data_IF_621743246155
#
_entry.id   IF_621743246155
#
_cell.length_a   1.000
_cell.length_b   1.000
_cell.length_c   1.000
_cell.angle_alpha   90.00
_cell.angle_beta   90.00
_cell.angle_gamma   90.00
#
_symmetry.space_group_name_H-M   'P 1'
#
loop_
_entity.id
_entity.type
_entity.pdbx_description
1 polymer ?
#
# COMPACT_ATOMS: atom_id res chain seq x y z
N UNK A 1 16.83 -46.18 8.53
CA UNK A 1 16.93 -45.19 9.30
C UNK A 1 16.54 -44.40 8.98
N UNK A 2 15.04 -44.18 8.93
CA UNK A 2 14.02 -43.50 7.90
C UNK A 2 14.19 -41.92 8.52
N UNK A 3 14.26 -40.92 7.92
CA UNK A 3 13.87 -39.21 8.36
C UNK A 3 13.11 -39.32 8.88
N UNK A 4 12.98 -38.82 10.19
CA UNK A 4 11.96 -38.04 10.88
C UNK A 4 11.67 -36.87 10.46
N UNK A 5 10.78 -37.11 9.10
CA UNK A 5 10.29 -35.40 9.01
C UNK A 5 9.36 -35.38 9.84
N UNK A 6 9.76 -34.08 10.79
CA UNK A 6 8.81 -33.21 11.77
C UNK A 6 7.27 -32.68 10.67
N UNK A 7 6.27 -33.34 11.38
CA UNK A 7 5.21 -32.66 10.69
C UNK A 7 4.93 -31.44 11.00
N UNK A 8 5.69 -30.64 9.42
CA UNK A 8 5.31 -29.29 9.28
C UNK A 8 3.35 -28.70 10.28
N UNK A 9 3.70 -27.83 11.22
CA UNK A 9 2.30 -27.43 11.47
C UNK A 9 1.35 -26.54 10.29
N UNK A 10 0.22 -27.45 10.07
CA UNK A 10 -0.75 -27.02 9.20
C UNK A 10 -0.89 -25.15 9.82
N UNK A 11 -0.63 -24.70 8.69
CA UNK A 11 -0.75 -23.17 8.64
C UNK A 11 -2.05 -22.90 7.55
N UNK A 12 -2.61 -21.72 8.00
CA UNK A 12 -3.67 -21.35 7.42
C UNK A 12 -3.29 -20.31 6.26
N UNK A 13 -3.67 -20.04 4.98
CA UNK A 13 -3.40 -19.10 4.37
C UNK A 13 -3.07 -17.63 5.12
N UNK A 14 -4.12 -17.47 6.08
CA UNK A 14 -4.47 -16.11 7.15
C UNK A 14 -3.15 -16.25 7.85
N UNK A 15 -2.77 -16.97 8.64
CA UNK A 15 -1.65 -16.90 9.25
C UNK A 15 -0.09 -16.19 8.23
N UNK A 16 -0.04 -16.74 7.81
CA UNK A 16 1.00 -16.09 6.78
C UNK A 16 0.88 -14.79 6.48
N UNK A 17 -0.37 -14.36 5.52
CA UNK A 17 -1.05 -13.27 5.30
C UNK A 17 -0.93 -12.16 6.59
N UNK A 18 -1.16 -12.83 7.67
CA UNK A 18 -1.21 -11.78 8.83
C UNK A 18 0.47 -11.50 8.91
N UNK A 19 0.86 -12.70 9.21
CA UNK A 19 2.32 -12.50 9.35
C UNK A 19 3.30 -11.54 8.13
N UNK A 20 3.36 -11.54 6.83
CA UNK A 20 3.40 -10.71 5.58
C UNK A 20 2.77 -9.14 6.27
N UNK A 21 1.50 -9.12 6.47
CA UNK A 21 0.87 -7.61 6.59
C UNK A 21 1.77 -7.03 7.88
N UNK A 22 2.33 -7.31 8.96
CA UNK A 22 2.72 -6.94 9.55
C UNK A 22 3.88 -6.06 9.48
N UNK A 23 4.83 -7.65 8.56
CA UNK A 23 5.90 -6.65 7.81
C UNK A 23 5.95 -5.78 6.88
N UNK A 24 4.85 -5.76 5.94
CA UNK A 24 4.27 -5.19 5.21
C UNK A 24 4.29 -3.19 6.24
N UNK A 25 3.66 -3.28 7.16
CA UNK A 25 3.22 -2.16 7.89
C UNK A 25 4.69 -1.96 8.45
N UNK A 26 5.66 -2.44 8.71
CA UNK A 26 7.25 -1.69 9.26
C UNK A 26 8.03 -1.08 8.16
N UNK A 27 7.52 -1.59 6.59
CA UNK A 27 8.48 -1.17 5.41
C UNK A 27 7.61 0.39 5.35
N UNK A 28 6.25 0.54 5.65
CA UNK A 28 5.70 1.66 5.26
C UNK A 28 5.70 2.59 6.30
N UNK A 29 6.11 2.06 7.26
CA UNK A 29 6.66 3.15 8.55
C UNK A 29 4.88 3.40 9.60
N UNK A 30 4.11 2.19 9.17
CA UNK A 30 2.78 2.39 10.34
C UNK A 30 3.01 1.73 11.29
N UNK A 31 2.32 2.29 12.55
CA UNK A 31 2.05 1.60 13.48
C UNK A 31 2.06 0.17 13.22
N UNK A 32 2.29 -1.12 14.41
CA UNK A 32 1.97 -2.68 13.97
C UNK A 32 0.41 -2.85 14.19
N UNK A 33 0.14 -3.75 13.43
CA UNK A 33 -1.62 -3.94 13.06
C UNK A 33 -2.22 -3.10 12.32
N UNK A 34 -1.69 -2.26 11.57
CA UNK A 34 -2.24 -1.27 11.10
C UNK A 34 -3.62 -2.05 9.54
N UNK A 35 -2.47 -2.83 8.88
CA UNK A 35 -3.07 -3.66 7.75
C UNK A 35 -4.44 -4.62 8.81
N UNK A 36 -3.81 -5.26 9.26
CA UNK A 36 -4.81 -6.64 10.09
C UNK A 36 -6.34 -5.17 10.80
N UNK A 37 -5.81 -4.51 11.66
CA UNK A 37 -7.01 -3.37 12.18
C UNK A 37 -7.75 -2.74 10.83
N UNK A 38 -7.48 -2.75 9.59
CA UNK A 38 -8.09 -2.40 8.18
C UNK A 38 -8.54 -3.17 7.80
N UNK A 39 -8.04 -4.22 7.68
CA UNK A 39 -8.77 -5.61 7.35
C UNK A 39 -10.23 -5.68 8.09
N UNK A 40 -10.05 -5.89 9.48
CA UNK A 40 -11.05 -5.99 10.50
C UNK A 40 -12.92 -5.10 10.05
N UNK A 41 -11.91 -3.61 9.83
CA UNK A 41 -13.18 -2.99 9.73
C UNK A 41 -13.34 -3.05 8.24
N UNK A 42 -12.55 -3.16 7.80
CA UNK A 42 -13.22 -3.32 6.11
C UNK A 42 -13.97 -4.85 5.51
N UNK A 43 -13.70 -5.81 6.77
CA UNK A 43 -14.34 -7.09 6.65
C UNK A 43 -15.93 -6.67 6.98
N UNK A 44 -15.87 -6.41 8.61
CA UNK A 44 -17.09 -5.80 8.90
C UNK A 44 -18.27 -4.35 8.42
N UNK A 45 -17.52 -3.88 7.41
CA UNK A 45 -18.27 -2.67 6.80
C UNK A 45 -18.84 -3.76 5.68
N UNK A 46 -18.30 -4.66 4.89
CA UNK A 46 -18.63 -5.35 3.82
C UNK A 46 -19.97 -6.24 4.33
N UNK A 47 -19.84 -7.05 5.43
CA UNK A 47 -20.97 -7.47 5.79
C UNK A 47 -22.31 -6.84 6.18
N UNK A 48 -21.86 -5.70 6.45
CA UNK A 48 -23.06 -4.53 7.23
C UNK A 48 -23.61 -4.57 5.71
N UNK A 49 -23.06 -3.74 4.40
CA UNK A 49 -23.32 -3.77 3.43
C UNK A 49 -24.17 -5.11 2.56
N UNK A 50 -24.44 -6.02 3.20
CA UNK A 50 -24.78 -7.32 2.92
C UNK A 50 -24.49 -8.08 1.57
N UNK A 51 -22.64 -8.18 1.58
CA UNK A 51 -22.18 -8.59 0.48
C UNK A 51 -22.24 -10.21 1.11
N UNK A 52 -22.12 -10.73 -0.19
CA UNK A 52 -21.92 -12.43 0.68
C UNK A 52 -20.26 -12.47 1.14
N UNK A 53 -20.40 -13.63 1.56
CA UNK A 53 -18.70 -14.35 2.16
C UNK A 53 -17.47 -14.55 1.22
N UNK A 54 -18.31 -14.78 -0.21
CA UNK A 54 -17.11 -15.18 -0.96
C UNK A 54 -16.53 -14.05 -1.30
N UNK A 55 -17.52 -12.55 -1.05
CA UNK A 55 -16.55 -11.41 -1.44
C UNK A 55 -16.21 -10.75 -0.16
N UNK A 56 -16.69 -10.90 1.25
CA UNK A 56 -16.03 -10.57 1.95
C UNK A 56 -14.36 -11.42 2.02
N UNK A 57 -14.84 -12.10 1.51
CA UNK A 57 -13.35 -13.05 1.70
C UNK A 57 -12.21 -12.14 0.35
N UNK A 58 -12.50 -11.92 -0.64
CA UNK A 58 -11.75 -10.69 -1.32
C UNK A 58 -11.52 -9.27 -0.70
N UNK A 59 -12.32 -9.00 -0.36
CA UNK A 59 -12.18 -7.81 0.92
C UNK A 59 -10.98 -8.00 1.71
N UNK A 60 -10.96 -9.30 2.45
CA UNK A 60 -10.40 -9.75 3.80
C UNK A 60 -8.67 -9.41 2.67
N UNK A 61 -8.32 -10.30 1.48
CA UNK A 61 -7.22 -10.85 1.13
C UNK A 61 -6.82 -9.29 0.59
N UNK A 62 -7.69 -8.53 -0.08
CA UNK A 62 -6.98 -7.34 -0.56
C UNK A 62 -6.53 -6.62 0.45
N UNK A 63 -7.32 -6.08 1.67
CA UNK A 63 -6.77 -5.35 2.76
C UNK A 63 -5.17 -5.93 3.22
N UNK A 64 -5.06 -7.13 3.40
CA UNK A 64 -3.76 -7.84 3.97
C UNK A 64 -2.86 -7.34 2.76
N UNK A 65 -3.39 -7.76 1.69
CA UNK A 65 -2.21 -7.49 0.44
C UNK A 65 -1.60 -6.29 -0.12
N UNK A 66 -2.62 -4.94 0.10
CA UNK A 66 -2.83 -3.86 -0.44
C UNK A 66 -0.97 -3.11 0.00
N UNK A 67 -0.34 -3.49 0.41
CA UNK A 67 1.07 -3.07 0.87
C UNK A 67 2.10 -3.88 0.60
N UNK A 68 1.85 -4.89 0.01
CA UNK A 68 3.08 -5.83 0.20
C UNK A 68 3.98 -5.90 -0.66
N UNK A 69 3.55 -4.77 -1.68
CA UNK A 69 4.22 -4.42 -2.79
C UNK A 69 4.82 -3.11 -2.48
N UNK A 70 4.75 -1.97 -1.98
CA UNK A 70 5.63 -0.90 -1.55
C UNK A 70 7.06 -0.91 -0.96
N UNK A 71 7.46 -1.55 -0.97
CA UNK A 71 9.16 -1.39 -1.30
C UNK A 71 9.45 -1.55 -2.15
N UNK A 72 8.42 -1.82 -3.53
CA UNK A 72 9.45 -2.09 -4.74
C UNK A 72 9.82 -1.44 -5.00
N UNK A 73 9.26 0.17 -4.75
CA UNK A 73 10.13 1.09 -5.39
C UNK A 73 10.84 1.83 -4.56
N UNK A 74 11.71 1.05 -3.53
CA UNK A 74 12.46 2.15 -2.36
C UNK A 74 13.44 2.51 -2.65
N UNK A 75 13.92 2.50 -3.29
CA UNK A 75 14.92 2.74 -4.27
C UNK A 75 15.01 4.47 -4.85
N UNK A 76 13.86 4.60 -5.33
CA UNK A 76 13.45 5.57 -5.94
C UNK A 76 12.71 6.60 -4.88
N UNK A 77 12.11 5.95 -3.90
CA UNK A 77 11.44 6.48 -2.80
C UNK A 77 12.32 7.26 -1.99
N UNK A 78 13.74 6.79 -1.64
CA UNK A 78 14.76 7.06 -1.34
C UNK A 78 15.59 8.20 -1.25
N UNK A 79 15.66 8.12 -2.69
CA UNK A 79 16.11 9.40 -4.14
C UNK A 79 15.20 10.99 -3.75
N UNK A 80 14.14 10.68 -3.68
CA UNK A 80 12.74 12.05 -3.78
C UNK A 80 12.83 12.50 -2.11
N UNK A 81 12.84 11.01 -1.31
CA UNK A 81 12.78 11.68 0.34
C UNK A 81 14.25 12.13 0.68
N UNK A 82 15.29 12.49 0.07
CA UNK A 82 16.75 12.46 0.54
C UNK A 82 17.19 11.41 1.49
N UNK A 83 16.90 9.82 1.11
CA UNK A 83 17.61 9.08 1.70
C UNK A 83 16.50 8.07 2.83
N UNK A 84 15.00 8.81 3.35
CA UNK A 84 14.45 8.08 3.83
C UNK A 84 12.91 8.24 3.24
N UNK A 85 12.59 6.79 2.36
CA UNK A 85 11.61 6.39 1.90
C UNK A 85 10.68 6.09 3.02
N UNK A 86 10.85 5.22 4.35
CA UNK A 86 10.29 5.16 5.33
C UNK A 86 9.04 6.02 5.89
N UNK A 87 10.12 7.32 6.39
CA UNK A 87 9.19 8.69 7.12
C UNK A 87 8.20 9.28 5.54
N UNK A 88 8.81 9.20 4.85
CA UNK A 88 8.47 9.86 3.31
C UNK A 88 6.49 9.23 3.25
N UNK A 89 6.94 7.65 3.19
CA UNK A 89 5.43 6.86 3.28
C UNK A 89 4.39 7.09 4.13
N UNK A 90 5.50 7.12 5.56
CA UNK A 90 4.50 7.17 6.82
C UNK A 90 3.76 8.42 7.04
N UNK A 91 4.50 9.36 6.48
CA UNK A 91 4.01 10.72 6.28
C UNK A 91 2.82 11.23 5.13
N UNK A 92 3.39 10.25 4.17
CA UNK A 92 2.21 10.09 2.81
C UNK A 92 1.08 9.55 2.71
N UNK A 93 1.23 8.80 3.83
CA UNK A 93 -0.21 7.90 4.35
C UNK A 93 -0.98 8.73 5.42
N UNK A 94 -0.43 9.56 6.04
CA UNK A 94 -1.30 10.46 7.10
C UNK A 94 -1.62 11.89 6.34
N UNK A 95 -1.62 12.44 5.27
CA UNK A 95 -2.01 13.74 4.35
C UNK A 95 -2.95 13.10 3.66
N UNK A 96 -3.62 13.71 3.16
CA UNK A 96 -4.80 13.53 1.54
C UNK A 96 -3.58 14.13 0.78
N UNK A 97 -2.91 13.43 -0.40
CA UNK A 97 -2.18 14.03 -1.26
C UNK A 97 -2.83 14.13 -2.34
N UNK A 98 -3.99 14.41 -2.31
CA UNK A 98 -5.43 14.97 -3.34
C UNK A 98 -5.52 16.18 -3.33
N UNK A 99 -5.70 16.87 -1.70
CA UNK A 99 -5.65 18.05 -1.68
C UNK A 99 -4.30 18.90 -1.49
N UNK A 100 -4.58 20.35 -2.35
CA UNK A 100 -3.61 20.91 -2.36
C UNK A 100 -3.19 21.38 -0.91
N UNK A 101 -3.90 21.63 -0.24
CA UNK A 101 -3.34 22.45 1.46
C UNK A 101 -2.63 21.36 1.75
N UNK A 102 -2.75 19.94 1.83
CA UNK A 102 -2.66 18.85 2.48
C UNK A 102 -0.74 18.23 2.31
N UNK A 103 -0.93 18.08 0.56
CA UNK A 103 0.43 18.55 -0.51
C UNK A 103 1.84 19.57 -0.21
N UNK A 104 0.63 20.98 -0.06
CA UNK A 104 1.59 21.96 0.17
C UNK A 104 2.56 21.68 1.78
N UNK A 105 1.34 20.99 2.69
CA UNK A 105 1.83 21.03 4.42
C UNK A 105 2.78 20.08 4.04
N UNK A 106 2.60 18.55 3.03
CA UNK A 106 3.51 17.79 2.86
C UNK A 106 5.28 17.91 2.69
N UNK A 107 5.31 18.77 1.68
CA UNK A 107 6.36 19.82 0.98
C UNK A 107 7.09 20.36 2.08
N UNK A 108 6.01 21.11 2.80
CA UNK A 108 6.29 21.99 3.63
C UNK A 108 7.05 21.63 5.19
N UNK A 109 6.23 20.48 5.44
CA UNK A 109 6.67 19.77 7.32
C UNK A 109 7.02 18.31 7.25
N UNK A 110 6.96 17.35 6.34
CA UNK A 110 7.40 16.34 6.10
C UNK A 110 8.06 15.85 5.04
N UNK A 111 8.34 15.97 4.01
CA UNK A 111 9.45 15.36 3.13
C UNK A 111 10.86 15.85 3.58
N UNK A 112 11.43 15.15 3.76
CA UNK A 112 13.11 14.92 4.10
C UNK A 112 13.11 15.87 5.13
N UNK A 113 12.08 16.33 6.24
CA UNK A 113 12.06 16.73 7.75
C UNK A 113 13.76 16.99 8.16
N UNK A 114 14.12 15.58 8.62
CA UNK A 114 15.54 15.82 9.22
C UNK A 114 16.44 15.74 8.77
N UNK A 115 16.56 15.81 6.88
CA UNK A 115 17.67 16.17 6.18
C UNK A 115 18.10 17.83 6.37
N UNK A 116 19.35 18.15 6.02
CA UNK A 116 19.54 19.72 5.74
C UNK A 116 18.93 20.62 4.93
N UNK A 117 18.74 21.58 5.04
CA UNK A 117 18.36 22.41 4.09
C UNK A 117 17.97 22.42 1.95
N UNK A 118 19.46 22.59 2.14
CA UNK A 118 19.75 22.08 0.76
C UNK A 118 19.51 21.02 0.13
N UNK A 119 19.47 19.63 1.20
CA UNK A 119 18.94 18.56 0.77
C UNK A 119 17.65 18.51 0.94
N UNK A 120 16.77 18.80 1.64
CA UNK A 120 15.50 18.67 1.69
C UNK A 120 14.79 19.93 0.31
N UNK A 121 15.30 21.15 0.69
CA UNK A 121 15.25 21.88 -1.27
C UNK A 121 15.12 20.71 -2.21
N UNK A 122 16.52 20.12 -2.70
CA UNK A 122 16.51 19.35 -3.38
C UNK A 122 15.63 18.06 -4.01
N UNK A 123 15.15 17.47 -2.76
CA UNK A 123 14.17 16.68 -2.27
C UNK A 123 12.73 17.22 -3.16
N UNK A 124 12.76 18.24 -2.31
CA UNK A 124 10.91 18.72 -2.61
C UNK A 124 11.10 19.08 -3.97
N UNK A 125 12.24 19.62 -4.79
CA UNK A 125 12.68 19.96 -6.34
C UNK A 125 11.80 18.73 -7.33
N UNK A 126 12.81 17.69 -6.70
CA UNK A 126 12.71 16.31 -7.76
C UNK A 126 11.80 15.73 -7.28
N UNK A 127 10.47 15.69 -6.61
CA UNK A 127 9.07 14.71 -6.46
C UNK A 127 8.54 15.85 -7.05
N UNK A 128 8.98 17.34 -6.91
CA UNK A 128 7.47 18.40 -7.46
C UNK A 128 8.30 18.11 -9.49
N UNK A 129 9.26 17.94 -9.72
CA UNK A 129 9.80 17.76 -11.37
C UNK A 129 8.99 16.32 -11.86
N UNK A 130 9.02 15.65 -10.90
CA UNK A 130 8.83 13.69 -11.10
C UNK A 130 7.16 14.20 -11.63
N UNK A 131 6.26 14.99 -10.78
CA UNK A 131 5.41 15.04 -10.85
C UNK A 131 4.29 14.06 -10.50
N UNK A 132 3.17 13.69 -11.25
CA UNK A 132 1.90 13.25 -11.53
C UNK A 132 2.24 11.95 -12.32
N UNK A 133 3.15 11.72 -13.07
CA UNK A 133 3.51 10.53 -14.06
C UNK A 133 4.64 9.59 -13.19
N UNK A 134 5.57 9.99 -11.96
CA UNK A 134 6.31 9.60 -11.14
C UNK A 134 5.50 8.87 -10.38
N UNK A 135 4.43 9.63 -9.72
CA UNK A 135 3.49 9.35 -8.67
C UNK A 135 2.93 8.04 -9.26
N UNK A 136 2.17 7.84 -10.41
CA UNK A 136 1.66 6.70 -11.14
C UNK A 136 2.62 5.87 -11.47
N UNK A 137 4.02 5.97 -12.14
CA UNK A 137 4.76 4.98 -11.93
C UNK A 137 5.12 3.87 -10.33
N UNK A 138 5.31 4.81 -9.77
CA UNK A 138 5.63 4.40 -8.50
C UNK A 138 3.91 3.54 -7.80
N UNK A 139 2.80 4.18 -7.68
CA UNK A 139 1.68 3.25 -7.55
C UNK A 139 1.54 2.07 -8.38
N UNK A 140 1.96 2.39 -10.04
CA UNK A 140 1.74 0.66 -10.55
C UNK A 140 2.78 -0.59 -10.37
N UNK A 141 4.00 -0.32 -9.78
CA UNK A 141 5.07 -0.51 -9.23
C UNK A 141 4.76 -1.14 -8.05
N UNK A 142 3.89 -0.78 -7.34
CA UNK A 142 3.88 -1.38 -5.96
C UNK A 142 2.36 -2.22 -6.13
N UNK A 143 1.67 -2.27 -6.69
CA UNK A 143 0.39 -2.81 -7.50
C UNK A 143 0.06 -3.91 -8.01
N UNK A 144 1.50 -4.20 -8.86
CA UNK A 144 1.77 -5.17 -9.24
C UNK A 144 2.81 -6.17 -8.74
N UNK A 145 3.55 -5.72 -7.85
CA UNK A 145 3.86 -6.93 -6.94
C UNK A 145 2.92 -7.89 -5.82
N UNK A 146 2.03 -6.88 -5.89
CA UNK A 146 0.85 -7.49 -5.07
C UNK A 146 -0.04 -8.04 -5.62
N UNK A 147 -0.68 -8.00 -7.58
CA UNK A 147 -0.84 -8.57 -7.66
C UNK A 147 0.02 -9.97 -8.22
N UNK A 148 0.57 -9.96 -8.61
CA UNK A 148 1.64 -11.02 -8.55
C UNK A 148 1.42 -11.81 -7.45
N UNK A 149 2.08 -11.59 -6.50
CA UNK A 149 1.65 -12.23 -5.05
C UNK A 149 0.55 -12.86 -4.71
N UNK A 150 -0.43 -11.82 -5.14
CA UNK A 150 -2.39 -12.89 -5.10
C UNK A 150 -2.39 -13.85 -6.33
N UNK A 151 -1.83 -13.77 -7.31
CA UNK A 151 -1.79 -14.61 -8.45
C UNK A 151 -0.87 -15.90 -8.04
N UNK A 152 0.02 -15.78 -7.41
CA UNK A 152 0.74 -16.63 -7.30
C UNK A 152 0.12 -17.39 -6.09
N UNK A 153 -0.99 -17.53 -5.24
CA UNK A 153 -1.69 -17.79 -4.13
C UNK A 153 -2.56 -17.90 -4.66
N UNK A 154 -3.17 -18.34 -5.61
CA UNK A 154 -4.19 -18.62 -6.76
C UNK A 154 -5.89 -18.03 -6.00
N UNK A 155 -5.40 -16.62 -5.42
CA UNK A 155 -6.39 -15.65 -5.17
C UNK A 155 -7.14 -15.11 -6.96
N UNK A 156 -8.58 -14.90 -6.41
CA UNK A 156 -9.69 -14.34 -7.64
C UNK A 156 -8.65 -13.31 -8.57
N UNK A 157 -9.70 -13.12 -9.29
CA UNK A 157 -9.43 -11.87 -10.51
C UNK A 157 -9.93 -10.63 -9.54
N UNK A 158 -11.14 -10.91 -8.46
CA UNK A 158 -11.65 -10.00 -7.64
C UNK A 158 -10.71 -9.49 -6.92
N UNK A 159 -9.73 -9.79 -6.61
CA UNK A 159 -8.30 -9.84 -5.23
C UNK A 159 -7.71 -8.72 -6.09
N UNK A 160 -7.14 -9.17 -7.34
CA UNK A 160 -6.07 -8.39 -8.41
C UNK A 160 -6.87 -7.81 -8.50
N UNK A 161 -7.85 -7.45 -9.29
CA UNK A 161 -8.37 -6.25 -9.76
C UNK A 161 -8.27 -5.34 -8.48
N UNK A 162 -8.56 -5.18 -7.34
CA UNK A 162 -8.81 -4.46 -5.82
C UNK A 162 -7.63 -3.88 -5.38
N UNK A 163 -6.91 -4.99 -5.84
CA UNK A 163 -5.04 -4.82 -5.43
C UNK A 163 -4.59 -3.49 -6.62
N UNK A 164 -5.27 -3.68 -7.69
CA UNK A 164 -5.13 -2.62 -8.85
C UNK A 164 -5.29 -1.56 -8.72
N UNK A 165 -6.33 -0.81 -7.98
CA UNK A 165 -7.59 0.01 -7.62
C UNK A 165 -6.94 0.59 -6.25
N UNK A 166 -6.14 -0.37 -5.51
CA UNK A 166 -6.10 -0.23 -4.11
C UNK A 166 -5.60 1.39 -3.19
N UNK A 167 -5.03 2.42 -4.33
CA UNK A 167 -4.91 3.16 -4.32
C UNK A 167 -5.79 4.21 -5.21
N UNK A 168 -6.70 4.30 -5.47
CA UNK A 168 -7.84 4.76 -6.65
C UNK A 168 -8.34 5.22 -5.53
N UNK A 169 -9.22 6.90 -6.17
CA UNK A 169 -10.00 7.18 -5.23
C UNK A 169 -11.24 7.90 -6.08
N UNK A 170 -12.64 7.76 -4.81
CA UNK A 170 -13.91 8.08 -5.62
C UNK A 170 -14.10 9.14 -6.38
N UNK A 171 -13.17 10.06 -6.16
CA UNK A 171 -13.19 11.36 -6.70
C UNK A 171 -11.94 11.74 -7.92
N UNK A 172 -11.59 10.72 -8.42
CA UNK A 172 -10.52 10.83 -9.54
C UNK A 172 -9.13 11.25 -9.18
N UNK A 173 -8.78 11.45 -8.11
CA UNK A 173 -7.36 11.95 -7.57
C UNK A 173 -6.39 10.79 -7.08
N UNK A 174 -6.59 9.97 -7.53
CA UNK A 174 -5.74 8.74 -6.95
C UNK A 174 -5.18 8.00 -7.73
N UNK A 175 -4.25 7.18 -7.74
CA UNK A 175 -3.40 6.94 -8.85
C UNK A 175 -3.26 5.29 -9.14
N UNK A 176 -2.99 4.16 -10.17
CA UNK A 176 -2.46 5.10 -10.81
C UNK A 176 -3.24 4.82 -12.34
N UNK A 177 -4.71 5.01 -11.91
CA UNK A 177 -5.76 5.41 -13.35
C UNK A 177 -6.54 6.36 -13.59
N UNK A 178 -6.16 6.74 -12.44
CA UNK A 178 -7.27 8.18 -11.94
C UNK A 178 -8.75 7.60 -12.19
N UNK A 179 -9.19 6.51 -11.45
CA UNK A 179 -10.45 6.00 -11.55
C UNK A 179 -11.88 6.79 -10.66
N UNK A 180 -13.40 6.87 -11.21
CA UNK A 180 -13.99 7.36 -11.07
C UNK A 180 -15.21 7.09 -10.24
N UNK A 181 -15.06 6.94 -9.21
CA UNK A 181 -16.93 6.57 -8.49
C UNK A 181 -16.94 5.06 -8.80
N UNK A 182 -18.23 4.58 -9.41
CA UNK A 182 -18.31 2.98 -9.50
C UNK A 182 -17.25 2.30 -10.46
N UNK A 183 -16.60 2.73 -11.22
CA UNK A 183 -15.33 2.58 -11.87
C UNK A 183 -13.84 1.85 -10.80
N UNK A 184 -14.60 2.62 -9.88
CA UNK A 184 -12.76 1.95 -8.50
C UNK A 184 -14.09 0.45 -8.05
N UNK A 185 -13.14 -0.67 -7.83
CA UNK A 185 -13.43 -1.92 -7.42
C UNK A 185 -13.68 -2.16 -6.00
#
# INVERSE_FOLDING_TARGET
>A
MLSDRQSIPSFRLADLLVALALVADLGMGHAPEEAVSACFLATGLARRLGLSEPEVGDVYYTTLLRFTGCTAYAHEDAQLSAGDDVAMRAAGAARDLGSFRDMAAFFLFDLARDAPLLRRAGAVFRTLAEGQRGTDEMFRSHCEVAIMLARRLGLGSNVQQALQHAFERWDGQGSPQQLRRETVA
#
